data_IF_733497919095
#
_entry.id   IF_733497919095
#
_cell.length_a   1.000
_cell.length_b   1.000
_cell.length_c   1.000
_cell.angle_alpha   90.00
_cell.angle_beta   90.00
_cell.angle_gamma   90.00
#
_symmetry.space_group_name_H-M   'P 1'
#
loop_
_entity.id
_entity.type
_entity.pdbx_description
1 polymer ?
#
# COMPACT_ATOMS: atom_id res chain seq x y z
N UNK A 1 -5.56 10.07 9.85
CA UNK A 1 -4.48 9.65 9.17
C UNK A 1 -4.59 9.99 7.82
N UNK A 2 -3.76 10.51 7.06
CA UNK A 2 -3.50 11.20 5.61
C UNK A 2 -3.90 10.29 4.75
N UNK A 3 -4.54 10.38 3.58
CA UNK A 3 -5.08 9.45 2.32
C UNK A 3 -4.07 9.28 0.81
N UNK A 4 -3.83 10.90 1.23
CA UNK A 4 -3.14 11.31 0.03
C UNK A 4 -1.32 11.39 -0.17
N UNK A 5 -0.89 10.80 -1.13
CA UNK A 5 1.00 10.79 -1.28
C UNK A 5 1.26 11.97 -0.60
N UNK A 6 2.66 11.89 0.07
CA UNK A 6 3.27 13.27 0.31
C UNK A 6 4.47 13.41 -1.29
N UNK A 7 3.59 14.25 -1.89
CA UNK A 7 4.79 14.87 -3.03
C UNK A 7 5.56 15.58 -3.04
N UNK A 8 6.44 14.93 -3.53
CA UNK A 8 7.71 16.78 -3.06
C UNK A 8 7.21 17.68 -4.48
N UNK A 9 7.28 18.67 -4.04
CA UNK A 9 6.39 19.84 -4.39
C UNK A 9 5.13 20.04 -5.05
N UNK A 10 4.45 18.89 -4.66
CA UNK A 10 3.19 18.76 -5.19
C UNK A 10 3.53 18.06 -6.93
N UNK A 11 4.92 17.22 -6.83
CA UNK A 11 4.80 16.84 -8.37
C UNK A 11 5.12 15.38 -8.44
N UNK A 12 5.96 15.01 -7.39
CA UNK A 12 6.93 13.03 -7.69
C UNK A 12 6.64 12.60 -6.29
N UNK A 13 6.59 11.31 -6.35
CA UNK A 13 6.31 9.80 -5.08
C UNK A 13 6.80 9.11 -5.30
N UNK A 14 7.84 8.68 -4.87
CA UNK A 14 8.53 7.47 -5.07
C UNK A 14 7.71 6.09 -4.49
N UNK A 15 7.72 5.52 -5.37
CA UNK A 15 6.88 4.03 -4.93
C UNK A 15 7.66 2.45 -5.07
N UNK A 16 8.29 2.24 -3.87
CA UNK A 16 9.51 1.05 -3.99
C UNK A 16 8.40 -0.35 -2.75
N UNK A 17 9.65 -1.26 -2.76
CA UNK A 17 8.92 -1.91 -1.99
C UNK A 17 9.57 -2.33 -0.48
N UNK A 18 9.05 -2.78 0.66
CA UNK A 18 9.50 -3.02 1.60
C UNK A 18 10.28 -4.64 1.84
N UNK A 19 11.41 -5.03 2.27
CA UNK A 19 11.82 -5.94 2.51
C UNK A 19 11.28 -6.62 3.97
N UNK A 20 10.76 -5.42 4.80
CA UNK A 20 10.84 -5.45 6.08
C UNK A 20 10.05 -4.22 6.97
N UNK A 21 9.16 -4.31 8.29
CA UNK A 21 9.37 -3.15 9.12
C UNK A 21 10.30 -2.04 9.18
N UNK A 22 11.79 -2.71 9.31
CA UNK A 22 12.45 -1.69 9.85
C UNK A 22 13.00 -1.18 8.15
N UNK A 23 12.96 -1.85 7.52
CA UNK A 23 13.11 -1.34 6.09
C UNK A 23 11.77 -0.12 5.54
N UNK A 24 11.35 -0.69 5.97
CA UNK A 24 10.39 0.13 5.50
C UNK A 24 10.12 1.88 6.26
N UNK A 25 10.66 1.67 7.40
CA UNK A 25 11.48 3.28 8.51
C UNK A 25 12.26 3.70 7.59
N UNK A 26 13.36 3.02 7.47
CA UNK A 26 14.53 3.12 6.61
C UNK A 26 14.28 4.02 5.28
N UNK A 27 13.58 3.31 4.21
CA UNK A 27 12.94 3.87 3.09
C UNK A 27 12.09 5.02 3.43
N UNK A 28 11.15 5.14 4.21
CA UNK A 28 10.40 6.59 3.98
C UNK A 28 11.47 7.95 5.05
N UNK A 29 12.52 7.55 5.72
CA UNK A 29 12.97 8.23 6.46
C UNK A 29 14.32 8.32 5.20
N UNK A 30 14.63 7.50 4.42
CA UNK A 30 15.32 8.40 3.12
C UNK A 30 14.93 8.68 2.30
N UNK A 31 13.33 9.09 1.74
CA UNK A 31 12.85 9.79 1.25
C UNK A 31 12.49 11.03 1.82
N UNK A 32 12.68 11.23 2.55
CA UNK A 32 12.10 12.60 3.82
C UNK A 32 10.77 12.12 3.40
N UNK A 33 10.05 11.48 3.00
CA UNK A 33 8.53 10.93 3.40
C UNK A 33 8.06 11.25 2.00
N UNK A 34 8.83 11.11 1.00
CA UNK A 34 8.72 11.63 -0.25
C UNK A 34 8.22 10.23 -1.27
N UNK A 35 7.64 9.07 -0.31
CA UNK A 35 7.77 7.99 -0.97
C UNK A 35 6.42 7.09 -0.56
N UNK A 36 5.93 6.08 -1.31
CA UNK A 36 4.80 5.04 -1.26
C UNK A 36 5.56 4.16 -1.01
N UNK A 37 5.72 3.28 0.28
CA UNK A 37 5.75 1.71 0.48
C UNK A 37 5.29 1.00 0.16
N UNK A 38 5.78 -0.02 -0.88
CA UNK A 38 5.10 -1.16 -1.39
C UNK A 38 4.92 -2.41 -0.43
N UNK A 39 3.97 -2.97 -0.27
CA UNK A 39 4.12 -4.37 0.48
C UNK A 39 2.96 -5.02 0.13
N UNK A 40 2.85 -6.73 -1.14
CA UNK A 40 2.37 -7.16 -1.63
C UNK A 40 1.21 -8.10 -0.64
N UNK A 41 0.21 -8.60 -1.58
CA UNK A 41 -0.70 -9.13 -1.12
C UNK A 41 -0.31 -10.55 -1.20
N UNK A 42 -0.06 -10.88 -2.02
CA UNK A 42 0.62 -12.38 -2.34
C UNK A 42 1.57 -13.21 -1.32
N UNK A 43 2.18 -11.89 -0.66
CA UNK A 43 3.12 -12.68 0.60
C UNK A 43 2.38 -12.82 1.62
N UNK A 44 1.24 -13.08 2.27
CA UNK A 44 -0.34 -13.20 2.83
C UNK A 44 -1.15 -14.43 2.80
N UNK A 45 -1.65 -15.24 3.19
CA UNK A 45 -2.24 -16.24 2.75
C UNK A 45 -3.67 -16.10 2.71
N UNK A 46 -4.01 -14.52 3.21
CA UNK A 46 -5.65 -14.09 3.47
C UNK A 46 -5.51 -12.88 4.05
N UNK A 47 -6.81 -12.25 3.93
CA UNK A 47 -7.04 -11.04 3.95
C UNK A 47 -6.67 -10.53 5.16
N UNK A 48 -6.97 -11.19 6.20
CA UNK A 48 -6.87 -10.99 7.44
C UNK A 48 -5.73 -10.60 8.03
N UNK A 49 -4.31 -11.81 7.94
CA UNK A 49 -3.08 -11.78 7.68
C UNK A 49 -2.59 -10.48 7.17
N UNK A 50 -3.00 -10.27 5.64
CA UNK A 50 -2.55 -8.75 4.96
C UNK A 50 -2.98 -7.89 6.14
N UNK A 51 -3.94 -7.75 6.23
CA UNK A 51 -4.75 -6.28 6.93
C UNK A 51 -3.75 -6.11 8.33
N UNK A 52 -3.94 -7.27 9.27
CA UNK A 52 -3.06 -7.01 10.66
C UNK A 52 -1.91 -6.33 10.27
N UNK A 53 -0.68 -7.21 9.23
CA UNK A 53 0.23 -6.75 9.37
C UNK A 53 0.55 -5.53 8.24
N UNK A 54 -0.24 -5.13 7.62
CA UNK A 54 -0.24 -3.87 6.80
C UNK A 54 -0.21 -2.29 7.25
N UNK A 55 -1.53 -2.69 8.12
CA UNK A 55 -1.61 -1.44 9.77
C UNK A 55 -0.57 -1.71 10.28
N UNK A 56 0.62 -2.32 10.49
CA UNK A 56 1.26 -2.25 11.34
C UNK A 56 2.46 -1.36 10.64
N UNK A 57 2.54 -1.92 9.25
CA UNK A 57 3.26 -1.42 8.36
C UNK A 57 2.87 0.12 8.43
N UNK A 58 1.71 0.68 7.76
CA UNK A 58 1.35 1.69 7.37
C UNK A 58 1.29 3.09 9.13
N UNK A 59 1.37 2.41 10.51
CA UNK A 59 0.97 3.03 11.43
C UNK A 59 3.13 3.65 11.36
N UNK A 60 4.18 2.65 10.94
CA UNK A 60 5.18 3.21 10.79
C UNK A 60 5.58 4.39 10.07
N UNK A 61 5.41 4.43 9.32
CA UNK A 61 5.53 5.50 7.77
C UNK A 61 4.56 6.61 7.79
N UNK A 62 3.47 6.78 8.83
CA UNK A 62 2.22 7.59 8.90
C UNK A 62 1.32 7.52 7.42
N UNK A 63 0.85 6.22 7.13
CA UNK A 63 0.21 5.93 6.36
C UNK A 63 0.66 5.82 4.90
N UNK A 64 2.01 5.98 4.90
CA UNK A 64 2.48 6.27 3.47
C UNK A 64 2.74 4.91 2.38
N UNK A 65 1.94 3.71 2.75
CA UNK A 65 1.60 2.56 2.33
C UNK A 65 0.78 2.26 1.04
N UNK A 66 1.57 1.72 -0.11
CA UNK A 66 1.19 1.26 -1.49
C UNK A 66 0.76 -0.23 -0.94
N UNK A 67 -0.37 -0.51 -1.71
CA UNK A 67 -1.13 -2.24 -1.38
C UNK A 67 -0.96 -2.45 -2.56
N UNK A 68 0.12 -3.66 -2.90
CA UNK A 68 0.61 -4.29 -4.54
C UNK A 68 -0.26 -5.93 -4.30
N UNK A 69 -0.70 -6.15 -5.69
CA UNK A 69 -0.77 -7.57 -6.10
C UNK A 69 0.57 -8.29 -5.84
N UNK A 70 1.77 -8.22 -6.27
CA UNK A 70 2.93 -8.98 -6.16
C UNK A 70 3.13 -9.40 -7.60
N UNK A 71 4.16 -9.62 -8.19
CA UNK A 71 4.29 -9.69 -9.46
C UNK A 71 3.67 -9.71 -10.76
N UNK A 72 2.84 -8.32 -10.31
CA UNK A 72 1.50 -8.39 -11.50
C UNK A 72 0.32 -9.33 -11.69
N UNK A 73 0.72 -9.62 -10.63
CA UNK A 73 -0.75 -11.02 -10.45
C UNK A 73 -2.03 -10.96 -10.28
N UNK A 74 -2.82 -10.62 -11.53
CA UNK A 74 -4.15 -10.22 -11.45
C UNK A 74 -5.12 -10.86 -11.03
N UNK A 75 -4.85 -12.56 -10.20
CA UNK A 75 -5.46 -13.51 -9.81
C UNK A 75 -5.54 -12.47 -8.09
N UNK A 76 -4.73 -11.33 -7.63
CA UNK A 76 -4.54 -10.81 -6.36
C UNK A 76 -5.32 -10.17 -6.45
N UNK A 77 -6.44 -9.45 -7.43
CA UNK A 77 -6.81 -8.16 -7.44
C UNK A 77 -8.22 -7.87 -6.48
N UNK A 78 -9.05 -9.27 -6.71
CA UNK A 78 -10.04 -9.05 -5.37
C UNK A 78 -9.72 -8.51 -4.00
N UNK A 79 -8.26 -9.71 -3.29
CA UNK A 79 -7.57 -9.74 -2.01
C UNK A 79 -6.99 -8.28 -1.85
N UNK A 80 -6.47 -7.71 -3.15
CA UNK A 80 -6.05 -5.64 -2.63
C UNK A 80 -6.99 -5.02 -2.61
N UNK A 81 -7.99 -5.45 -3.53
CA UNK A 81 -9.49 -4.18 -2.91
C UNK A 81 -9.86 -4.52 -1.52
N UNK A 82 -10.24 -5.52 -0.91
CA UNK A 82 -10.89 -6.28 0.44
C UNK A 82 -9.87 -6.15 1.15
N UNK A 83 -8.60 -5.73 1.51
CA UNK A 83 -7.09 -5.37 1.86
C UNK A 83 -7.29 -3.69 2.04
N UNK A 84 -7.57 -2.91 1.03
CA UNK A 84 -7.84 -1.55 1.53
C UNK A 84 -9.28 -1.32 1.46
N UNK A 85 -10.22 -2.00 1.73
CA UNK A 85 -11.09 -1.41 2.43
C UNK A 85 -11.06 -0.97 3.80
N UNK A 86 -10.06 -1.79 4.54
CA UNK A 86 -9.95 -2.34 5.90
C UNK A 86 -8.21 -1.28 6.34
N UNK A 87 -7.77 -1.45 5.50
CA UNK A 87 -6.51 -0.73 6.07
C UNK A 87 -6.58 0.66 5.32
N UNK A 88 -7.30 1.25 4.23
CA UNK A 88 -7.31 2.81 3.95
C UNK A 88 -5.61 3.20 3.96
N UNK A 89 -5.23 2.20 2.41
CA UNK A 89 -3.98 3.31 2.68
C UNK A 89 -3.80 4.54 2.00
N UNK A 90 -2.37 5.25 1.32
CA UNK A 90 -2.13 6.08 0.05
C UNK A 90 -2.02 6.13 -0.83
N UNK A 91 -1.77 4.73 -1.32
CA UNK A 91 -1.92 4.24 -2.29
C UNK A 91 -2.56 2.59 -3.11
N UNK A 92 -3.42 2.05 -4.14
CA UNK A 92 -3.40 0.56 -4.03
C UNK A 92 -3.17 0.32 -5.17
N UNK A 93 -2.56 -0.34 -6.18
CA UNK A 93 -2.37 -0.72 -7.24
C UNK A 93 -3.39 -1.80 -7.90
N UNK A 94 -3.66 -1.83 -8.74
CA UNK A 94 -4.75 -2.30 -9.21
C UNK A 94 -4.20 -2.76 -11.03
N UNK A 95 -5.19 -4.02 -11.04
CA UNK A 95 -5.42 -3.85 -12.96
C UNK A 95 -6.30 -3.56 -13.54
N UNK A 96 -6.72 -3.09 -14.53
CA UNK A 96 -7.65 -2.16 -14.80
C UNK A 96 -8.83 -2.78 -14.79
N UNK A 97 -9.91 -4.18 -14.54
CA UNK A 97 -10.76 -4.18 -14.36
C UNK A 97 -10.97 -4.30 -12.57
N UNK A 98 -10.32 -3.81 -11.60
CA UNK A 98 -10.03 -3.99 -10.18
C UNK A 98 -10.41 -2.93 -10.08
N UNK A 99 -9.75 -1.51 -10.61
CA UNK A 99 -10.51 0.01 -10.25
C UNK A 99 -11.16 0.12 -9.60
N UNK A 100 -12.65 0.06 -10.33
CA UNK A 100 -13.70 -0.09 -9.75
C UNK A 100 -14.11 -0.66 -8.23
N UNK A 101 -13.53 -1.50 -8.51
CA UNK A 101 -14.14 -2.52 -7.30
C UNK A 101 -13.23 -2.01 -5.74
N UNK A 102 -11.78 -1.59 -5.96
CA UNK A 102 -11.11 -0.97 -5.27
C UNK A 102 -11.72 0.42 -4.59
N UNK A 103 -11.86 1.16 -5.44
CA UNK A 103 -12.58 2.80 -5.27
C UNK A 103 -13.94 2.52 -4.70
N UNK A 104 -15.22 1.48 -4.65
CA UNK A 104 -16.57 1.36 -4.16
C UNK A 104 -16.20 0.98 -2.75
N UNK A 105 -14.84 -0.22 -2.24
CA UNK A 105 -14.73 -0.37 -0.71
C UNK A 105 -13.86 0.56 -0.12
N UNK A 106 -13.55 1.61 -1.16
CA UNK A 106 -12.70 2.20 -0.19
C UNK A 106 -13.57 3.15 0.60
N UNK A 107 -14.55 3.70 -0.07
CA UNK A 107 -15.47 5.10 0.29
C UNK A 107 -15.34 5.88 0.06
#
# INVERSE_FOLDING_TARGET
>A
MKLTPNFYRDRVCLNVLAGSKDNAREIYAAAEGHVLVGVLSKNYPDVASAVADMREYAALIDNALSVGLGAGDPNQSAMVSEISRQVQPQHVNQVFTGVGTSRALLG
#
